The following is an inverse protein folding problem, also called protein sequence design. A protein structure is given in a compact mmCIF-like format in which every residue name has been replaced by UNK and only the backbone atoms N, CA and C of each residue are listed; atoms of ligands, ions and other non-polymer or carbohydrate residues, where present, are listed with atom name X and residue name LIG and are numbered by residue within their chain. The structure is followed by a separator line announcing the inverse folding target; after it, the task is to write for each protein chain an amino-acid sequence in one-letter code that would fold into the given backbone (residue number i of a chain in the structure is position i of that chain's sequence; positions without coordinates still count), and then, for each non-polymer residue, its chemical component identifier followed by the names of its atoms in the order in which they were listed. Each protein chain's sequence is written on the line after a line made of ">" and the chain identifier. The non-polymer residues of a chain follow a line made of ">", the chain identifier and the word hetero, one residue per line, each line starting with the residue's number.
data_IF_061541876940
#
_entry.id   IF_061541876940
#
_cell.length_a   1.000
_cell.length_b   1.000
_cell.length_c   1.000
_cell.angle_alpha   90.00
_cell.angle_beta   90.00
_cell.angle_gamma   90.00
#
_symmetry.space_group_name_H-M   'P 1'
#
loop_
_entity.id
_entity.type
_entity.pdbx_description
1 polymer ?
#
# COMPACT_ATOMS: atom_id res chain seq x y z
N UNK A 1 -2.41 -13.95 -20.54
CA UNK A 1 -1.76 -13.38 -19.81
C UNK A 1 -2.84 -13.64 -18.22
N UNK A 2 -2.30 -14.28 -17.42
CA UNK A 2 -3.02 -14.93 -16.32
C UNK A 2 -3.03 -13.25 -15.44
N UNK A 3 -4.24 -13.57 -14.85
CA UNK A 3 -4.31 -12.78 -13.81
C UNK A 3 -4.08 -12.79 -11.95
N UNK A 4 -3.50 -12.99 -11.40
CA UNK A 4 -3.71 -13.16 -10.16
C UNK A 4 -4.78 -12.47 -9.29
N UNK A 5 -5.52 -13.36 -8.17
CA UNK A 5 -6.48 -13.19 -7.63
C UNK A 5 -5.88 -12.15 -6.82
N UNK A 6 -7.23 -11.21 -6.35
CA UNK A 6 -7.41 -10.26 -5.12
C UNK A 6 -7.28 -11.31 -3.94
N UNK A 7 -6.09 -11.03 -3.03
CA UNK A 7 -6.45 -11.62 -1.73
C UNK A 7 -6.39 -10.38 -0.73
N UNK A 8 -7.64 -10.58 -0.12
CA UNK A 8 -8.18 -9.65 0.85
C UNK A 8 -7.69 -10.27 2.20
N UNK A 9 -7.01 -9.34 3.11
CA UNK A 9 -6.90 -9.48 4.72
C UNK A 9 -7.18 -8.61 5.38
N UNK A 10 -8.02 -9.26 6.92
CA UNK A 10 -9.05 -8.30 7.20
C UNK A 10 -8.50 -8.95 8.63
N UNK A 11 -7.40 -7.71 9.55
CA UNK A 11 -6.97 -8.31 10.87
C UNK A 11 -6.46 -6.91 11.56
N UNK A 12 -7.17 -7.28 12.87
CA UNK A 12 -5.68 -5.92 13.75
C UNK A 12 -3.92 -6.18 13.37
N UNK A 13 -3.96 -4.86 13.37
CA UNK A 13 -2.33 -4.40 13.44
C UNK A 13 -1.63 -5.10 13.98
N UNK A 14 -0.72 -5.90 13.37
CA UNK A 14 0.47 -6.65 14.05
C UNK A 14 1.73 -6.10 13.13
N UNK A 15 2.64 -5.83 13.49
CA UNK A 15 3.86 -5.81 12.37
C UNK A 15 4.09 -7.07 12.16
N UNK A 16 4.74 -8.02 13.02
CA UNK A 16 4.92 -9.03 12.19
C UNK A 16 3.75 -9.74 11.07
N UNK A 17 2.37 -9.73 11.30
CA UNK A 17 1.72 -10.25 10.17
C UNK A 17 1.74 -9.50 8.66
N UNK A 18 1.90 -7.78 9.32
CA UNK A 18 1.48 -7.25 7.79
C UNK A 18 2.97 -7.34 6.91
N UNK A 19 3.75 -7.77 7.92
CA UNK A 19 5.53 -7.65 7.38
C UNK A 19 5.12 -9.30 6.63
N UNK A 20 4.55 -10.01 6.88
CA UNK A 20 4.51 -11.47 6.38
C UNK A 20 3.68 -11.35 5.38
N UNK A 21 2.15 -10.75 5.14
CA UNK A 21 1.66 -10.70 4.44
C UNK A 21 1.80 -9.87 3.15
N UNK A 22 2.45 -8.72 3.03
CA UNK A 22 3.36 -7.77 2.50
C UNK A 22 4.56 -8.41 1.58
N UNK A 23 5.28 -9.21 2.39
CA UNK A 23 6.30 -9.91 1.66
C UNK A 23 5.81 -11.16 1.14
N UNK A 24 4.88 -12.02 1.36
CA UNK A 24 4.23 -13.09 0.38
C UNK A 24 3.62 -12.03 -0.95
N UNK A 25 3.03 -11.31 -0.71
CA UNK A 25 2.76 -10.68 -1.91
C UNK A 25 3.06 -10.61 -2.88
N UNK A 26 4.50 -9.80 -2.63
CA UNK A 26 5.63 -9.11 -3.50
C UNK A 26 6.56 -10.16 -4.06
N UNK A 27 6.62 -11.14 -2.91
CA UNK A 27 7.95 -12.27 -3.91
C UNK A 27 6.68 -13.35 -4.69
N UNK A 28 5.36 -13.03 -5.19
CA UNK A 28 4.57 -13.59 -6.11
C UNK A 28 4.22 -12.78 -7.13
N UNK A 29 5.31 -11.64 -6.91
CA UNK A 29 5.32 -10.41 -7.92
C UNK A 29 3.58 -9.73 -7.70
N UNK A 30 3.13 -9.61 -6.52
CA UNK A 30 1.98 -8.95 -6.55
C UNK A 30 1.84 -7.27 -6.07
N UNK A 31 0.72 -6.65 -5.57
CA UNK A 31 1.02 -5.06 -5.00
C UNK A 31 0.32 -5.35 -4.16
N UNK A 32 0.42 -4.63 -3.28
CA UNK A 32 -0.65 -4.59 -1.96
C UNK A 32 -1.36 -3.07 -1.88
N UNK A 33 -2.53 -2.96 -1.61
CA UNK A 33 -3.39 -1.94 -1.47
C UNK A 33 -4.22 -2.11 0.38
N UNK A 34 -3.23 -1.01 0.64
CA UNK A 34 -3.60 -1.00 2.73
C UNK A 34 -4.02 0.25 2.61
N UNK A 35 -5.58 -0.69 3.27
CA UNK A 35 -6.22 0.58 3.46
C UNK A 35 -6.23 1.29 5.23
N UNK A 36 -6.29 2.70 4.82
CA UNK A 36 -5.74 3.07 6.55
C UNK A 36 -6.25 4.56 6.51
N UNK A 37 -7.88 4.62 7.17
CA UNK A 37 -8.05 5.81 7.21
C UNK A 37 -7.73 6.84 8.13
N UNK A 38 -6.89 7.36 8.25
CA UNK A 38 -6.28 8.38 8.95
C UNK A 38 -5.22 9.22 8.72
N UNK A 39 -6.36 10.05 7.66
CA UNK A 39 -4.91 11.07 7.45
C UNK A 39 -3.80 11.84 8.14
N UNK A 40 -4.47 12.44 9.34
CA UNK A 40 -2.98 13.07 10.11
C UNK A 40 -2.06 12.25 10.33
N UNK A 41 -2.29 10.72 10.50
CA UNK A 41 -1.06 9.66 11.17
C UNK A 41 -0.83 8.73 9.31
N UNK A 42 -1.37 8.87 8.43
CA UNK A 42 -0.88 8.39 7.32
C UNK A 42 0.69 7.77 6.80
N UNK A 43 1.00 8.93 7.04
CA UNK A 43 2.78 9.44 7.03
C UNK A 43 3.00 8.68 7.95
N UNK A 44 3.20 8.63 8.85
CA UNK A 44 3.70 8.07 10.05
C UNK A 44 3.46 6.14 10.10
N UNK A 45 2.47 5.76 9.39
CA UNK A 45 1.85 4.30 9.45
C UNK A 45 2.87 4.10 8.05
N UNK A 46 2.86 4.88 7.11
CA UNK A 46 3.81 4.58 6.13
C UNK A 46 5.13 4.01 5.90
N UNK A 47 5.81 5.38 7.07
CA UNK A 47 7.11 4.66 7.20
C UNK A 47 7.22 3.94 8.27
N UNK A 48 6.54 3.23 8.77
CA UNK A 48 6.54 2.07 9.97
C UNK A 48 6.45 0.78 8.61
N UNK A 49 5.62 0.95 7.80
CA UNK A 49 5.81 -0.21 7.16
C UNK A 49 6.91 -0.46 6.12
N UNK A 50 7.25 0.90 5.82
CA UNK A 50 8.57 1.02 4.88
C UNK A 50 9.78 0.61 5.94
N UNK A 51 9.66 0.63 7.10
CA UNK A 51 10.59 -0.12 8.36
C UNK A 51 10.18 -1.44 8.28
N UNK A 52 9.38 -2.06 8.28
CA UNK A 52 8.81 -3.46 8.00
C UNK A 52 9.46 -4.15 6.95
N UNK A 53 9.22 -3.34 5.71
CA UNK A 53 9.57 -4.04 4.39
C UNK A 53 10.37 -2.98 3.09
N UNK A 54 11.60 -3.13 4.38
CA UNK A 54 12.82 -2.27 3.23
C UNK A 54 12.67 -2.26 2.25
N UNK A 55 12.63 -3.25 1.22
CA UNK A 55 12.62 -3.35 -0.05
C UNK A 55 11.84 -3.17 -1.08
N UNK A 56 10.21 -3.06 -0.12
CA UNK A 56 9.00 -2.19 -0.83
C UNK A 56 9.18 -0.38 -1.41
N UNK A 57 8.79 -0.80 -2.34
CA UNK A 57 8.31 0.94 -2.76
C UNK A 57 7.40 1.14 -2.55
N UNK A 58 7.18 2.27 -1.53
CA UNK A 58 6.02 2.29 -0.67
C UNK A 58 5.45 3.85 -1.07
N UNK A 59 4.32 4.02 -1.19
CA UNK A 59 3.52 5.27 -0.77
C UNK A 59 2.67 5.04 -0.61
N UNK A 60 1.54 7.08 -0.23
CA UNK A 60 0.28 6.89 0.37
C UNK A 60 -0.54 7.50 -0.67
N UNK A 61 -1.32 7.69 -0.07
CA UNK A 61 -2.75 8.40 -0.73
C UNK A 61 -3.86 8.86 0.20
N UNK A 62 -4.54 9.91 -0.28
CA UNK A 62 -5.35 10.65 1.14
C UNK A 62 -6.28 11.31 0.17
N UNK A 63 -7.68 11.79 0.63
CA UNK A 63 -8.45 12.68 0.30
C UNK A 63 -8.46 14.03 0.33
N UNK A 64 -7.19 14.60 1.04
CA UNK A 64 -6.99 15.84 1.13
C UNK A 64 -5.39 16.26 0.25
N UNK A 65 -4.95 15.02 -0.56
CA UNK A 65 -4.38 15.61 -1.45
C UNK A 65 -4.65 15.63 -3.08
N UNK A 66 -3.67 16.67 -3.80
CA UNK A 66 -4.42 17.65 -4.89
C UNK A 66 -4.62 15.87 -5.86
N UNK A 67 -5.76 16.81 -6.58
CA UNK A 67 -6.19 15.72 -7.67
C UNK A 67 -4.96 15.30 -8.57
N UNK A 68 -4.19 16.07 -8.73
CA UNK A 68 -3.24 15.89 -9.84
C UNK A 68 -1.95 14.65 -9.23
N UNK A 69 -1.58 15.11 -7.91
CA UNK A 69 -0.84 14.11 -6.69
C UNK A 69 -1.69 12.59 -6.86
N UNK A 70 -2.76 12.75 -6.69
CA UNK A 70 -3.18 11.21 -6.64
C UNK A 70 -3.38 10.54 -7.87
N UNK A 71 -3.35 11.54 -8.82
CA UNK A 71 -3.23 10.76 -10.39
C UNK A 71 -2.27 10.26 -10.80
N UNK A 72 -0.96 11.08 -10.31
CA UNK A 72 0.20 10.26 -10.32
C UNK A 72 0.56 9.00 -9.71
N UNK A 73 0.13 9.17 -8.41
CA UNK A 73 0.28 8.06 -7.65
C UNK A 73 -0.43 6.67 -8.36
N UNK A 74 -1.55 6.87 -8.43
CA UNK A 74 -2.20 5.94 -9.39
C UNK A 74 -2.04 5.73 -10.27
N UNK A 75 -1.20 6.38 -10.94
CA UNK A 75 -0.36 5.65 -12.36
C UNK A 75 0.83 5.49 -11.88
N UNK A 76 1.40 5.68 -11.10
CA UNK A 76 2.75 4.65 -10.75
C UNK A 76 2.33 3.42 -10.17
N UNK A 77 1.27 3.33 -9.21
CA UNK A 77 0.82 1.94 -8.65
C UNK A 77 0.23 0.82 -9.82
N UNK A 78 -0.44 1.54 -10.57
CA UNK A 78 -0.87 0.78 -11.64
C UNK A 78 0.10 0.31 -12.67
N UNK A 79 1.39 0.82 -13.05
CA UNK A 79 2.58 0.52 -13.58
C UNK A 79 3.44 -0.50 -13.30
N UNK A 80 3.36 -0.60 -11.19
CA UNK A 80 4.06 -1.27 -10.65
C UNK A 80 5.19 -0.44 -10.30
N UNK A 81 5.23 0.69 -10.09
CA UNK A 81 6.45 0.94 -9.58
C UNK A 81 6.00 1.27 -8.25
N UNK A 82 5.26 1.33 -7.72
CA UNK A 82 4.82 1.41 -6.34
C UNK A 82 4.23 -0.17 -5.93
N UNK A 83 4.90 -0.89 -5.04
CA UNK A 83 4.24 -2.15 -4.34
C UNK A 83 3.54 -2.16 -3.33
N UNK A 84 3.63 -0.93 -2.34
CA UNK A 84 2.58 -0.99 -1.73
C UNK A 84 1.83 0.32 -1.44
N UNK A 85 0.33 0.54 -1.52
CA UNK A 85 0.09 2.02 -1.55
C UNK A 85 -1.02 2.08 -0.44
N UNK A 86 -0.57 2.66 0.94
CA UNK A 86 -1.04 2.54 2.01
C UNK A 86 -1.96 4.20 1.52
N UNK A 87 -3.44 3.89 1.48
CA UNK A 87 -4.71 4.86 1.30
C UNK A 87 -5.50 5.08 2.39
N UNK A 88 -6.26 6.00 2.23
CA UNK A 88 -7.96 6.15 2.79
C UNK A 88 -8.13 5.47 1.67
N UNK A 89 -9.87 5.26 2.17
CA UNK A 89 -10.67 4.90 1.57
C UNK A 89 -12.04 6.16 0.34
N UNK A 90 -10.66 6.66 -0.31
CA UNK A 90 -10.49 7.37 -1.34
C UNK A 90 -11.54 7.07 -3.17
N UNK A 91 -12.22 5.88 -2.98
CA UNK A 91 -12.57 5.15 -4.34
C UNK A 91 -13.86 5.23 -3.89
#
# INVERSE_FOLDING_TARGET
>A
MERMAIQTYVMEYNEEMVREAIGRELARGGQVYYVYNRVNTIVEMTNTIQKLVPEANIAFAHGQMKERELEKIMYDFINGDIDVLVSTTII
#
